data_IF_195146449814
#
_entry.id   IF_195146449814
#
_cell.length_a   1.000
_cell.length_b   1.000
_cell.length_c   1.000
_cell.angle_alpha   90.00
_cell.angle_beta   90.00
_cell.angle_gamma   90.00
#
_symmetry.space_group_name_H-M   'P 1'
#
loop_
_entity.id
_entity.type
_entity.pdbx_description
1 polymer ?
#
# COMPACT_ATOMS: atom_id res chain seq x y z
N UNK A 1 -4.95 -4.73 12.35
CA UNK A 1 -4.26 -4.77 11.39
C UNK A 1 -3.33 -3.98 10.90
N UNK A 2 -2.00 -3.90 10.18
CA UNK A 2 -1.29 -2.91 9.54
C UNK A 2 -0.61 -3.62 8.23
N UNK A 3 -1.64 -2.82 6.94
CA UNK A 3 -0.77 -3.57 6.03
C UNK A 3 0.42 -2.31 5.13
N UNK A 4 1.59 -2.83 5.08
CA UNK A 4 2.36 -1.73 4.62
C UNK A 4 3.24 -2.25 3.18
N UNK A 5 2.41 -1.28 2.17
CA UNK A 5 2.80 -1.39 0.42
C UNK A 5 4.12 -0.34 -0.13
N UNK A 6 4.99 -1.42 -0.39
CA UNK A 6 6.04 -0.65 -0.77
C UNK A 6 5.75 -0.83 -2.20
N UNK A 7 6.20 0.39 -3.09
CA UNK A 7 6.23 0.83 -4.01
C UNK A 7 7.34 1.26 -5.00
N UNK A 8 7.67 0.66 -6.65
CA UNK A 8 8.20 1.77 -6.99
C UNK A 8 7.66 3.44 -7.40
N UNK A 9 8.25 4.15 -6.76
CA UNK A 9 8.33 5.51 -7.22
C UNK A 9 9.77 5.62 -8.40
N UNK A 10 9.42 5.79 -9.54
CA UNK A 10 10.53 6.00 -10.64
C UNK A 10 10.66 7.52 -9.92
N UNK A 11 10.14 8.41 -9.48
CA UNK A 11 11.00 9.42 -9.15
C UNK A 11 12.21 9.52 -7.92
N UNK A 12 11.98 8.98 -6.89
CA UNK A 12 13.20 8.29 -6.07
C UNK A 12 14.34 7.58 -6.53
N UNK A 13 15.37 8.65 -7.04
CA UNK A 13 16.55 7.81 -7.45
C UNK A 13 17.81 8.22 -6.31
N UNK A 14 17.21 8.16 -5.13
CA UNK A 14 18.41 8.60 -4.15
C UNK A 14 17.84 7.54 -2.75
N UNK A 15 18.43 6.71 -1.79
CA UNK A 15 18.61 6.07 -0.87
C UNK A 15 17.91 5.02 -0.10
N UNK A 16 18.30 3.84 -0.83
CA UNK A 16 17.95 2.64 0.30
C UNK A 16 16.83 1.90 0.74
N UNK A 17 15.68 2.62 1.05
CA UNK A 17 14.55 2.16 1.03
C UNK A 17 12.96 2.84 0.40
N UNK A 18 12.23 1.47 0.02
CA UNK A 18 11.15 2.36 -1.11
C UNK A 18 9.99 2.63 -0.35
N UNK A 19 9.68 4.02 -1.10
CA UNK A 19 8.69 4.36 -0.10
C UNK A 19 7.39 3.20 -0.52
N UNK A 20 6.53 3.52 0.96
CA UNK A 20 5.64 2.73 1.78
C UNK A 20 4.25 3.92 1.40
N UNK A 21 3.00 3.01 1.67
CA UNK A 21 1.52 3.38 2.00
C UNK A 21 1.03 2.00 2.77
N UNK A 22 0.29 2.95 4.29
CA UNK A 22 -0.30 2.13 4.72
C UNK A 22 -1.56 1.47 4.54
N UNK A 23 -2.35 0.93 4.71
CA UNK A 23 -3.64 0.60 4.83
C UNK A 23 -3.64 -0.27 6.10
N UNK A 24 -4.91 0.07 6.91
CA UNK A 24 -5.16 -0.08 8.07
C UNK A 24 -6.79 -1.19 7.74
N UNK A 25 -6.40 -2.44 7.90
CA UNK A 25 -7.58 -3.32 7.95
C UNK A 25 -7.85 -4.05 9.05
N UNK A 26 -9.24 -4.23 9.64
CA UNK A 26 -9.89 -5.03 10.69
C UNK A 26 -9.62 -6.70 10.45
N UNK A 27 -9.40 -7.11 9.46
CA UNK A 27 -9.22 -8.37 9.04
C UNK A 27 -8.24 -8.58 7.42
N UNK A 28 -7.92 -9.37 7.79
CA UNK A 28 -6.30 -9.54 6.23
C UNK A 28 -7.01 -9.94 5.38
N UNK A 29 -7.93 -10.68 5.08
CA UNK A 29 -8.75 -11.65 4.15
C UNK A 29 -9.97 -10.53 3.14
N UNK A 30 -9.71 -9.21 3.87
CA UNK A 30 -10.86 -7.68 3.29
C UNK A 30 -9.74 -7.33 2.87
N UNK A 31 -8.60 -7.12 2.70
CA UNK A 31 -7.20 -6.87 2.18
C UNK A 31 -7.05 -7.88 1.29
N UNK A 32 -6.83 -9.14 0.88
CA UNK A 32 -6.43 -9.93 -0.14
C UNK A 32 -7.78 -9.51 -1.10
N UNK A 33 -8.84 -9.70 -0.52
CA UNK A 33 -10.10 -9.44 -1.39
C UNK A 33 -10.05 -8.49 -2.04
N UNK A 34 -9.59 -7.08 -1.55
CA UNK A 34 -9.35 -6.14 -2.94
C UNK A 34 -8.33 -5.94 -3.55
N UNK A 35 -7.24 -6.91 -3.22
CA UNK A 35 -6.03 -6.97 -3.95
C UNK A 35 -6.50 -7.60 -4.72
N UNK A 36 -7.27 -8.72 -4.95
CA UNK A 36 -7.23 -9.37 -5.93
C UNK A 36 -8.60 -8.71 -7.22
N UNK A 37 -8.88 -7.83 -6.44
CA UNK A 37 -9.98 -6.74 -7.38
C UNK A 37 -9.53 -7.43 -8.75
N UNK A 38 -10.40 -7.11 -9.83
CA UNK A 38 -9.66 -6.57 -10.55
C UNK A 38 -9.50 -4.92 -11.12
N UNK A 39 -9.71 -4.60 -9.92
CA UNK A 39 -9.38 -2.49 -9.91
C UNK A 39 -7.95 -2.69 -10.36
N UNK A 40 -7.17 -1.87 -11.21
CA UNK A 40 -5.86 -1.63 -10.92
C UNK A 40 -5.17 -0.68 -9.93
N UNK A 41 -6.30 0.24 -8.99
CA UNK A 41 -5.90 0.79 -7.85
C UNK A 41 -6.27 -0.08 -6.58
N UNK A 42 -5.28 0.38 -5.70
CA UNK A 42 -5.74 0.33 -4.20
C UNK A 42 -5.85 1.23 -3.79
N UNK A 43 -6.91 1.74 -2.86
CA UNK A 43 -7.13 2.41 -1.50
C UNK A 43 -6.33 2.98 -1.01
N UNK A 44 -5.36 3.65 -0.18
CA UNK A 44 -4.17 3.72 1.29
C UNK A 44 -5.03 4.71 1.85
N UNK A 45 -5.18 4.44 3.06
CA UNK A 45 -4.50 5.58 4.30
C UNK A 45 -3.78 6.35 4.23
N UNK A 46 -3.84 7.59 3.74
CA UNK A 46 -2.83 8.38 3.71
C UNK A 46 -3.54 9.67 4.59
N UNK A 47 -2.65 9.89 5.71
CA UNK A 47 -2.72 10.64 6.53
C UNK A 47 -2.69 12.01 6.49
N UNK A 48 -1.47 11.87 5.42
CA UNK A 48 -0.52 13.34 5.05
C UNK A 48 -1.09 14.18 4.03
N UNK A 49 -1.55 13.57 3.00
CA UNK A 49 -1.69 14.12 1.11
C UNK A 49 -2.90 13.71 0.86
N UNK A 50 -4.28 13.96 0.45
CA UNK A 50 -5.39 13.77 -0.42
C UNK A 50 -5.05 13.28 -1.62
N UNK A 51 -4.12 13.60 -2.57
CA UNK A 51 -3.83 13.31 -3.94
C UNK A 51 -3.51 12.18 -3.98
N UNK A 52 -2.41 11.16 -2.36
CA UNK A 52 -1.80 9.54 -3.08
C UNK A 52 -2.56 9.35 -2.49
N UNK A 53 -4.28 8.68 -2.19
CA UNK A 53 -4.94 7.98 -1.60
C UNK A 53 -5.21 6.53 -2.18
N UNK A 54 -4.53 6.82 -3.56
CA UNK A 54 -4.33 5.42 -4.22
C UNK A 54 -3.18 4.71 -5.17
N UNK A 55 -2.93 3.69 -4.71
CA UNK A 55 -1.70 3.17 -5.53
C UNK A 55 -2.05 1.95 -6.83
N UNK A 56 -1.58 1.73 -7.61
CA UNK A 56 -1.58 0.92 -9.11
C UNK A 56 -0.87 -0.08 -8.18
N UNK A 57 -1.50 -1.47 -8.51
CA UNK A 57 -1.20 -2.75 -7.86
C UNK A 57 0.14 -2.83 -8.53
N UNK A 58 0.32 -2.56 -9.95
CA UNK A 58 1.34 -3.03 -10.86
C UNK A 58 3.32 -2.69 -10.21
N UNK A 59 2.85 -1.28 -9.30
CA UNK A 59 3.87 -0.85 -8.69
C UNK A 59 4.22 -1.69 -7.45
N UNK A 60 3.50 -2.00 -7.10
CA UNK A 60 3.55 -2.80 -5.56
C UNK A 60 5.43 -3.64 -5.89
N UNK A 61 6.14 -3.03 -4.73
CA UNK A 61 7.16 -4.09 -4.94
C UNK A 61 7.10 -5.44 -3.70
N UNK A 62 6.45 -4.66 -2.50
CA UNK A 62 6.36 -5.90 -1.33
C UNK A 62 5.39 -5.11 -0.60
N UNK A 63 4.76 -6.30 0.06
CA UNK A 63 3.22 -6.17 1.06
C UNK A 63 3.89 -6.51 2.26
N UNK A 64 4.06 -5.95 3.42
CA UNK A 64 4.20 -6.53 4.94
C UNK A 64 3.18 -6.20 5.71
N UNK A 65 2.19 -7.29 6.52
CA UNK A 65 1.35 -7.30 7.73
C UNK A 65 1.59 -7.64 8.65
N UNK A 66 1.25 -6.48 9.33
CA UNK A 66 1.75 -6.56 10.87
C UNK A 66 -0.05 -6.50 11.96
N UNK A 67 0.26 -7.17 12.64
CA UNK A 67 -1.01 -7.23 13.75
C UNK A 67 -0.94 -5.52 14.43
N UNK A 68 -1.92 -4.79 15.06
CA UNK A 68 -1.66 -4.07 16.07
C UNK A 68 -1.66 -4.64 16.81
N UNK A 69 -0.54 -4.17 18.39
CA UNK A 69 -0.24 -4.63 19.53
C UNK A 69 -1.58 -4.26 20.51
#
# INVERSE_FOLDING_TARGET
MIVRLYYDDCRHCSSDDYPYKIIKVDNVNHFWSKWYSEEDFIKCDSKDRSHLKYLKKDRVIEIWIEEEE
#
